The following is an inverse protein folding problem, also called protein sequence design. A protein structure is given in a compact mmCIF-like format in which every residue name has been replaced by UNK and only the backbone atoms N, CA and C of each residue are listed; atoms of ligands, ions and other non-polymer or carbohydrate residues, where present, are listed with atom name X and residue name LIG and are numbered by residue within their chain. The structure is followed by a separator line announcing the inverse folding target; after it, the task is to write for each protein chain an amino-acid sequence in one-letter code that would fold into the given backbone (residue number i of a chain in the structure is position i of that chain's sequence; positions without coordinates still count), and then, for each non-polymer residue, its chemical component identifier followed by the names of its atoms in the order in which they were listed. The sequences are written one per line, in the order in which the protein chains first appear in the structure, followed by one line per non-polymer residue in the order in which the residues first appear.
data_IF_726614003207
#
_entry.id   IF_726614003207
#
_cell.length_a   1.000
_cell.length_b   1.000
_cell.length_c   1.000
_cell.angle_alpha   90.00
_cell.angle_beta   90.00
_cell.angle_gamma   90.00
#
_symmetry.space_group_name_H-M   'P 1'
#
loop_
_entity.id
_entity.type
_entity.pdbx_description
1 polymer ?
#
# COMPACT_ATOMS: atom_id res chain seq x y z
N UNK A 1 0.68 0.11 11.93
CA UNK A 1 -0.89 -0.18 11.81
C UNK A 1 -0.74 -1.77 11.27
N UNK A 2 -1.40 -2.70 11.85
CA UNK A 2 -1.65 -4.03 11.14
C UNK A 2 -2.91 -3.70 10.80
N UNK A 3 -3.46 -3.94 9.66
CA UNK A 3 -4.93 -3.95 9.42
C UNK A 3 -4.99 -5.26 8.52
N UNK A 4 -6.39 -5.86 8.98
CA UNK A 4 -6.41 -7.57 8.97
C UNK A 4 -6.94 -7.74 7.59
N UNK A 5 -6.51 -7.02 6.73
CA UNK A 5 -6.59 -7.42 5.61
C UNK A 5 -5.79 -8.75 4.57
N UNK A 6 -5.98 -9.30 4.64
CA UNK A 6 -5.11 -10.28 4.20
C UNK A 6 -4.58 -10.14 1.88
N UNK A 7 -3.43 -10.37 2.25
CA UNK A 7 -2.74 -10.12 0.69
C UNK A 7 -2.03 -11.36 0.32
N UNK A 8 -2.73 -12.41 0.08
CA UNK A 8 -1.76 -13.73 0.04
C UNK A 8 -0.77 -13.86 -0.97
N UNK A 9 -0.76 -13.66 -2.28
CA UNK A 9 0.56 -13.18 -3.06
C UNK A 9 1.98 -13.15 -2.11
N UNK A 10 1.43 -12.12 -1.34
CA UNK A 10 3.31 -12.06 -0.46
C UNK A 10 3.86 -12.99 0.06
N UNK A 11 3.14 -14.29 0.33
CA UNK A 11 3.47 -15.33 0.67
C UNK A 11 4.31 -16.08 -0.37
N UNK A 12 3.69 -16.13 -1.78
CA UNK A 12 4.06 -16.17 -2.87
C UNK A 12 5.47 -15.83 -3.40
N UNK A 13 5.42 -14.79 -4.05
CA UNK A 13 6.67 -13.76 -3.90
C UNK A 13 7.91 -13.98 -3.34
N UNK A 14 7.47 -14.25 -1.92
CA UNK A 14 8.53 -14.44 -0.64
C UNK A 14 9.33 -15.82 -1.28
N UNK A 15 8.41 -16.83 -1.63
CA UNK A 15 8.47 -18.37 -1.75
C UNK A 15 9.30 -18.88 -2.89
N UNK A 16 8.99 -18.00 -3.84
CA UNK A 16 9.44 -18.05 -5.44
C UNK A 16 10.53 -17.43 -5.72
N UNK A 17 10.53 -16.11 -5.44
CA UNK A 17 11.64 -15.25 -5.89
C UNK A 17 12.49 -14.92 -4.52
N UNK A 18 12.10 -14.99 -3.37
CA UNK A 18 13.13 -15.17 -2.43
C UNK A 18 13.17 -13.67 -1.73
N UNK A 19 12.23 -12.50 -2.13
CA UNK A 19 12.26 -11.56 -1.86
C UNK A 19 11.21 -10.95 -0.81
N UNK A 20 11.07 -9.89 0.14
CA UNK A 20 10.20 -9.58 1.20
C UNK A 20 9.58 -8.29 0.50
N UNK A 21 8.01 -8.31 0.42
CA UNK A 21 7.51 -7.41 0.14
C UNK A 21 7.12 -6.17 0.94
N UNK A 22 7.28 -4.95 0.46
CA UNK A 22 6.77 -3.98 0.74
C UNK A 22 5.45 -3.44 0.74
N UNK A 23 4.15 -3.03 1.38
CA UNK A 23 3.01 -3.18 0.95
C UNK A 23 2.48 -1.46 1.37
N UNK A 24 2.69 -0.59 0.56
CA UNK A 24 1.96 0.56 0.71
C UNK A 24 0.73 0.49 0.59
N UNK A 25 -0.08 1.55 1.37
CA UNK A 25 -1.44 2.04 1.62
C UNK A 25 -2.04 2.73 2.29
N UNK A 26 -2.34 4.03 1.46
CA UNK A 26 -2.90 4.90 1.99
C UNK A 26 -4.02 5.43 2.15
N UNK A 27 -5.07 4.23 2.07
CA UNK A 27 -6.19 4.16 3.06
C UNK A 27 -6.85 4.61 4.58
N UNK A 28 -7.96 4.93 4.61
CA UNK A 28 -7.88 5.69 6.18
C UNK A 28 -8.96 4.50 6.91
N UNK A 29 -9.09 4.53 7.84
CA UNK A 29 -10.26 3.60 8.32
C UNK A 29 -11.31 4.02 7.96
N UNK A 30 -11.84 5.02 7.52
CA UNK A 30 -13.32 5.98 7.14
C UNK A 30 -13.47 5.49 5.83
N UNK A 31 -12.98 5.04 4.70
CA UNK A 31 -12.96 4.99 4.04
C UNK A 31 -13.70 3.96 3.48
N UNK A 32 -14.34 2.55 4.18
CA UNK A 32 -15.46 2.05 3.44
C UNK A 32 -15.15 1.16 2.49
N UNK A 33 -14.06 0.60 2.62
CA UNK A 33 -13.82 -0.48 1.64
C UNK A 33 -14.72 -1.43 1.32
N UNK A 34 -15.12 -1.31 0.08
CA UNK A 34 -16.49 -2.39 0.31
C UNK A 34 -17.37 -2.35 0.83
N UNK A 35 -18.17 -1.43 1.23
CA UNK A 35 -19.54 -0.99 2.03
C UNK A 35 -20.22 0.48 1.05
N UNK A 36 -21.18 0.61 1.38
CA UNK A 36 -21.61 1.96 1.15
C UNK A 36 -21.04 3.18 1.53
N UNK A 37 -20.79 4.03 0.72
CA UNK A 37 -20.03 5.23 0.61
C UNK A 37 -18.90 5.59 1.01
N UNK A 38 -18.37 4.10 0.35
CA UNK A 38 -16.56 4.04 0.03
C UNK A 38 -16.33 4.92 -0.58
N UNK A 39 -15.63 5.84 -0.43
CA UNK A 39 -14.91 6.95 -0.38
C UNK A 39 -13.05 7.24 -0.18
N UNK A 40 -12.54 7.63 -1.19
CA UNK A 40 -11.24 8.32 -0.76
C UNK A 40 -10.85 9.66 -0.83
N UNK A 41 -10.10 9.88 0.23
CA UNK A 41 -9.44 11.23 0.35
C UNK A 41 -8.32 12.26 -0.65
N UNK A 42 -9.25 12.80 -1.13
CA UNK A 42 -8.31 14.00 -1.92
C UNK A 42 -7.15 14.06 -1.45
N UNK A 43 -6.30 14.65 -0.45
CA UNK A 43 -5.56 14.51 0.06
C UNK A 43 -4.49 12.87 0.75
N UNK A 44 -4.84 11.91 0.52
CA UNK A 44 -4.11 10.83 0.10
C UNK A 44 -4.07 9.79 -1.02
N UNK A 45 -4.85 10.80 -2.02
CA UNK A 45 -4.53 10.54 -3.48
C UNK A 45 -3.31 11.48 -4.20
N UNK A 46 -3.21 12.63 -3.65
CA UNK A 46 -1.65 13.49 -3.94
C UNK A 46 -0.26 12.91 -2.80
N UNK A 47 -0.96 12.90 -1.71
CA UNK A 47 0.57 12.57 -0.67
C UNK A 47 0.50 11.05 -1.00
N UNK A 48 -0.13 10.59 -1.34
CA UNK A 48 0.19 8.72 -2.34
C UNK A 48 1.31 8.96 -3.30
N UNK A 49 0.47 9.39 -4.04
CA UNK A 49 1.27 10.05 -5.59
C UNK A 49 2.76 9.97 -5.05
N UNK A 50 3.11 11.37 -4.03
CA UNK A 50 4.64 11.99 -3.79
C UNK A 50 5.17 10.69 -2.74
N UNK A 51 4.76 10.15 -2.06
CA UNK A 51 5.15 9.13 -1.16
C UNK A 51 5.58 8.10 -1.84
N UNK A 52 5.13 7.79 -3.18
CA UNK A 52 5.37 6.40 -4.04
C UNK A 52 6.52 6.64 -4.78
N UNK A 53 6.49 8.27 -5.33
CA UNK A 53 7.42 8.65 -6.00
C UNK A 53 8.76 8.74 -4.89
N UNK A 54 8.80 9.14 -4.06
CA UNK A 54 9.77 8.98 -2.97
C UNK A 54 10.75 7.65 -2.84
N UNK A 55 9.65 6.96 -2.00
CA UNK A 55 9.87 5.39 -2.04
C UNK A 55 10.74 4.66 -3.65
N UNK A 56 10.19 5.15 -4.33
CA UNK A 56 10.95 4.60 -5.51
C UNK A 56 13.03 5.56 -5.75
N UNK A 57 12.56 7.07 -5.58
CA UNK A 57 13.68 7.72 -5.43
C UNK A 57 15.00 6.77 -4.32
N UNK A 58 14.35 6.54 -3.08
CA UNK A 58 14.78 6.20 -1.70
C UNK A 58 15.50 4.79 -2.52
N UNK A 59 14.96 3.67 -3.36
CA UNK A 59 15.33 2.75 -3.72
C UNK A 59 16.30 2.77 -4.75
N UNK A 60 16.36 3.61 -5.84
CA UNK A 60 17.14 3.43 -6.45
C UNK A 60 18.57 3.62 -5.88
N UNK A 61 18.64 4.56 -5.27
CA UNK A 61 19.76 5.21 -4.27
C UNK A 61 19.96 4.34 -3.35
N UNK A 62 19.84 3.30 -3.28
CA UNK A 62 20.43 2.05 -2.34
C UNK A 62 21.38 1.46 -3.16
#
# INVERSE_FOLDING_TARGET
IRCGASVPITELFQRVVGLNCVLMGFGLPTDQIHSPNEHFHIDQLFNGAVASAAMLGNVRDM
#
